data_IF_113954519844
#
_entry.id   IF_113954519844
#
_cell.length_a   1.000
_cell.length_b   1.000
_cell.length_c   1.000
_cell.angle_alpha   90.00
_cell.angle_beta   90.00
_cell.angle_gamma   90.00
#
_symmetry.space_group_name_H-M   'P 1'
#
loop_
_entity.id
_entity.type
_entity.pdbx_description
1 polymer ?
#
# COMPACT_ATOMS: atom_id res chain seq x y z
N UNK A 1 7.50 -0.70 20.45
CA UNK A 1 8.10 0.55 19.21
C UNK A 1 7.91 -0.58 18.29
N UNK A 2 6.77 -0.92 17.22
CA UNK A 2 6.77 -1.16 15.75
C UNK A 2 7.49 -0.31 15.29
N UNK A 3 8.43 -0.99 14.41
CA UNK A 3 9.16 0.07 13.33
C UNK A 3 8.45 -0.47 12.64
N UNK A 4 7.80 0.68 11.52
CA UNK A 4 7.64 1.21 10.31
C UNK A 4 8.62 0.16 9.37
N UNK A 5 8.80 -0.45 8.93
CA UNK A 5 10.30 -1.04 8.26
C UNK A 5 9.55 -0.51 6.71
N UNK A 6 9.99 0.80 6.60
CA UNK A 6 10.28 1.29 5.16
C UNK A 6 10.91 0.18 4.41
N UNK A 7 10.52 -0.46 3.76
CA UNK A 7 11.43 -1.03 2.37
C UNK A 7 11.19 -0.06 1.08
N UNK A 8 12.33 -0.41 0.54
CA UNK A 8 13.10 0.33 -0.49
C UNK A 8 12.92 -0.65 -1.51
N UNK A 9 12.06 -0.75 -2.39
CA UNK A 9 11.63 -1.47 -3.87
C UNK A 9 12.09 -0.88 -4.85
N UNK A 10 12.73 -1.67 -5.73
CA UNK A 10 12.95 -0.63 -7.32
C UNK A 10 11.58 -1.30 -7.85
N UNK A 11 11.39 -0.13 -8.58
CA UNK A 11 9.93 -0.10 -9.91
C UNK A 11 10.60 -0.94 -11.02
N UNK A 12 9.82 -2.18 -11.39
CA UNK A 12 10.15 -2.74 -12.45
C UNK A 12 10.07 -1.94 -13.92
N UNK A 13 9.68 -1.14 -13.68
CA UNK A 13 9.07 -0.01 -15.46
C UNK A 13 10.43 0.95 -15.08
N UNK A 14 10.83 1.79 -14.04
CA UNK A 14 11.32 3.08 -13.77
C UNK A 14 12.85 2.65 -13.41
N UNK A 15 13.47 1.48 -12.80
CA UNK A 15 14.45 1.42 -11.99
C UNK A 15 14.56 1.61 -10.39
N UNK A 16 13.42 3.02 -10.64
CA UNK A 16 13.59 4.10 -9.54
C UNK A 16 13.39 2.80 -8.16
N UNK A 17 13.62 3.46 -7.03
CA UNK A 17 13.60 3.36 -5.72
C UNK A 17 12.59 3.71 -5.13
N UNK A 18 11.53 2.76 -4.63
CA UNK A 18 10.23 3.70 -4.12
C UNK A 18 10.33 3.29 -2.55
N UNK A 19 9.75 4.05 -1.44
CA UNK A 19 9.60 3.36 -0.32
C UNK A 19 8.63 2.85 -0.25
N UNK A 20 8.18 1.66 -0.38
CA UNK A 20 6.87 0.67 0.25
C UNK A 20 6.22 0.68 1.53
N UNK A 21 4.78 0.98 1.52
CA UNK A 21 4.48 0.67 3.29
C UNK A 21 3.89 -0.91 2.93
N UNK A 22 4.60 -1.97 4.03
CA UNK A 22 3.74 -3.14 4.06
C UNK A 22 2.73 -2.71 4.16
N UNK A 23 1.77 -3.71 4.25
CA UNK A 23 0.40 -3.75 4.90
C UNK A 23 0.08 -3.87 5.67
N UNK A 24 -0.10 -2.78 6.81
CA UNK A 24 0.22 -2.96 8.10
C UNK A 24 -0.51 -3.26 8.69
N UNK A 25 -0.18 -4.46 9.63
CA UNK A 25 -0.94 -4.91 10.51
C UNK A 25 -1.34 -3.49 11.86
N UNK A 26 -2.51 -3.28 11.55
CA UNK A 26 -3.09 -1.74 12.30
C UNK A 26 -3.10 -2.87 13.92
N UNK A 27 -2.07 -2.59 14.53
CA UNK A 27 -1.83 -3.12 15.92
C UNK A 27 -2.39 -2.13 16.93
N UNK A 28 -3.53 -1.90 17.36
CA UNK A 28 -3.86 -1.77 18.50
C UNK A 28 -4.61 -2.57 19.34
N UNK A 29 -3.78 -3.37 19.71
CA UNK A 29 -4.76 -4.77 20.64
C UNK A 29 -5.02 -5.90 19.74
N UNK A 30 -3.90 -7.02 20.08
CA UNK A 30 -4.77 -8.01 19.71
C UNK A 30 -5.18 -8.52 18.45
N UNK A 31 -5.78 -7.97 17.33
CA UNK A 31 -6.17 -8.31 15.88
C UNK A 31 -5.49 -7.51 15.05
N UNK A 32 -5.31 -7.80 13.66
CA UNK A 32 -4.57 -7.18 12.74
C UNK A 32 -5.98 -6.27 12.02
N UNK A 33 -5.96 -5.11 11.56
CA UNK A 33 -7.03 -4.43 10.40
C UNK A 33 -7.49 -5.89 9.46
N UNK A 34 -6.64 -6.64 8.71
CA UNK A 34 -6.81 -7.77 7.83
C UNK A 34 -7.35 -8.71 8.90
N UNK A 35 -7.41 -9.22 9.72
CA UNK A 35 -7.79 -9.80 10.81
C UNK A 35 -9.39 -9.93 11.09
N UNK A 36 -9.32 -8.43 11.39
CA UNK A 36 -10.67 -7.22 11.74
C UNK A 36 -11.77 -7.22 10.59
N UNK A 37 -11.42 -7.29 9.72
CA UNK A 37 -12.23 -6.74 8.33
C UNK A 37 -12.88 -8.63 7.70
N UNK A 38 -11.70 -9.22 8.00
CA UNK A 38 -12.26 -10.57 7.86
C UNK A 38 -13.22 -11.38 8.84
N UNK A 39 -13.09 -10.81 10.27
CA UNK A 39 -13.97 -11.19 11.22
C UNK A 39 -15.80 -10.64 10.80
N UNK A 40 -15.50 -9.56 10.37
CA UNK A 40 -17.14 -8.70 10.05
C UNK A 40 -17.50 -9.01 8.86
N UNK A 41 -16.73 -9.91 7.98
CA UNK A 41 -17.25 -10.36 7.01
C UNK A 41 -16.59 -9.76 5.88
N UNK A 42 -16.10 -8.46 5.76
CA UNK A 42 -16.23 -7.26 4.93
C UNK A 42 -15.26 -8.18 3.95
N UNK A 43 -15.44 -7.96 3.01
CA UNK A 43 -14.68 -8.89 1.40
C UNK A 43 -14.28 -7.53 0.51
N UNK A 44 -15.04 -6.62 0.31
CA UNK A 44 -15.26 -5.27 -1.00
C UNK A 44 -13.99 -4.64 -0.24
N UNK A 45 -13.16 -4.52 0.60
CA UNK A 45 -11.91 -3.57 0.90
C UNK A 45 -10.72 -5.21 0.36
N UNK A 46 -11.03 -6.40 0.31
CA UNK A 46 -9.61 -7.32 -0.14
C UNK A 46 -10.06 -7.07 -1.51
N UNK A 47 -11.06 -7.20 -1.87
CA UNK A 47 -11.73 -6.92 -3.54
C UNK A 47 -10.99 -5.63 -4.18
N UNK A 48 -11.33 -4.59 -3.97
CA UNK A 48 -10.59 -3.56 -4.53
C UNK A 48 -9.28 -3.12 -4.01
N UNK A 49 -8.68 -3.65 -3.10
CA UNK A 49 -7.26 -4.14 -2.48
C UNK A 49 -6.84 -4.86 -4.07
N UNK A 50 -6.88 -5.91 -4.04
CA UNK A 50 -6.45 -6.50 -5.30
C UNK A 50 -6.61 -6.19 -6.70
N UNK A 51 -7.80 -5.68 -7.47
CA UNK A 51 -8.22 -4.78 -8.21
C UNK A 51 -7.36 -3.66 -8.04
N UNK A 52 -6.96 -2.63 -6.91
CA UNK A 52 -6.00 -1.86 -7.36
C UNK A 52 -4.26 -2.41 -7.57
N UNK A 53 -4.02 -3.43 -7.09
CA UNK A 53 -2.96 -4.43 -7.15
C UNK A 53 -1.97 -4.50 -8.77
N UNK A 54 -3.43 -4.74 -9.31
CA UNK A 54 -3.18 -5.17 -10.64
C UNK A 54 -2.89 -3.98 -11.54
N UNK A 55 -3.06 -2.92 -10.95
CA UNK A 55 -3.25 -1.56 -11.87
C UNK A 55 -2.17 -1.20 -12.50
N UNK A 56 -1.54 -0.35 -14.05
CA UNK A 56 -0.54 -0.21 -14.42
C UNK A 56 0.07 1.27 -13.23
N UNK A 57 0.57 1.44 -12.53
CA UNK A 57 1.34 2.49 -11.97
C UNK A 57 2.40 2.91 -12.78
N UNK A 58 3.26 2.41 -14.02
CA UNK A 58 4.20 3.14 -14.50
C UNK A 58 4.09 4.67 -14.82
N UNK A 59 2.62 4.82 -14.92
CA UNK A 59 2.08 6.65 -15.66
C UNK A 59 2.71 7.10 -14.60
N UNK A 60 2.74 7.02 -13.48
CA UNK A 60 2.38 7.98 -11.95
C UNK A 60 4.08 7.55 -12.02
N UNK A 61 4.63 6.50 -11.90
CA UNK A 61 5.99 6.33 -11.67
C UNK A 61 6.92 7.18 -12.21
N UNK A 62 6.80 7.67 -13.38
CA UNK A 62 7.45 8.58 -14.61
C UNK A 62 7.36 9.92 -14.28
N UNK A 63 6.26 10.15 -13.56
CA UNK A 63 6.27 11.55 -13.14
C UNK A 63 7.01 12.29 -11.95
N UNK A 64 7.41 10.95 -11.10
CA UNK A 64 8.55 11.58 -10.18
C UNK A 64 9.52 11.78 -10.70
N UNK A 65 10.11 12.71 -9.84
CA UNK A 65 11.73 13.50 -10.60
C UNK A 65 12.51 11.97 -10.44
N UNK A 66 13.33 12.50 -11.27
CA UNK A 66 14.59 11.43 -11.91
C UNK A 66 15.54 11.42 -10.24
N UNK A 67 15.45 12.36 -9.64
CA UNK A 67 16.53 12.34 -8.62
C UNK A 67 16.27 13.01 -7.04
N UNK A 68 16.79 12.38 -5.94
CA UNK A 68 17.07 13.07 -4.78
C UNK A 68 16.37 11.75 -3.83
N UNK A 69 15.47 11.94 -2.67
CA UNK A 69 14.85 10.87 -2.44
C UNK A 69 14.06 10.30 -2.79
N UNK A 70 14.21 9.05 -2.08
CA UNK A 70 13.55 7.59 -2.53
C UNK A 70 11.88 8.34 -2.21
N UNK A 71 11.18 8.71 -3.35
CA UNK A 71 9.15 8.84 -2.58
C UNK A 71 8.65 7.43 -2.43
N UNK A 72 7.74 7.51 -1.93
CA UNK A 72 6.51 6.53 -1.85
C UNK A 72 6.10 5.94 -2.93
N UNK A 73 5.93 4.53 -3.00
CA UNK A 73 5.27 3.48 -4.27
C UNK A 73 3.49 4.27 -4.24
N UNK A 74 3.76 5.05 -5.57
CA UNK A 74 1.91 5.42 -5.72
C UNK A 74 1.17 4.56 -5.57
N UNK A 75 1.68 3.09 -5.49
CA UNK A 75 0.78 2.13 -5.01
C UNK A 75 0.49 1.85 -3.92
N UNK A 76 1.49 2.63 -2.71
CA UNK A 76 1.39 2.23 -1.38
C UNK A 76 0.72 3.24 -0.83
N UNK A 77 0.45 4.60 -1.89
CA UNK A 77 -0.47 6.03 -1.50
C UNK A 77 -1.36 5.94 -1.65
N UNK A 78 -1.63 4.77 -2.87
CA UNK A 78 -3.25 4.42 -2.52
C UNK A 78 -3.88 3.86 -1.47
N UNK A 79 -5.25 3.87 -0.90
CA UNK A 79 -6.01 3.59 0.28
C UNK A 79 -7.67 3.32 0.09
N UNK A 80 -7.96 2.73 0.74
CA UNK A 80 -9.51 2.28 0.33
C UNK A 80 -10.11 2.88 1.83
N UNK A 81 -11.02 3.89 1.45
CA UNK A 81 -12.00 4.49 2.56
C UNK A 81 -13.13 3.42 2.86
N UNK A 82 -13.16 2.77 4.08
CA UNK A 82 -14.70 2.01 3.82
C UNK A 82 -15.54 3.24 5.27
N UNK A 83 -16.29 3.27 4.54
CA UNK A 83 -18.01 4.05 4.77
C UNK A 83 -18.83 2.60 5.45
N UNK A 84 -18.86 2.31 7.04
CA UNK A 84 -20.06 1.72 6.98
C UNK A 84 -21.50 2.16 7.21
N UNK A 85 -22.66 2.00 6.90
CA UNK A 85 -23.70 2.27 6.93
C UNK A 85 -24.53 2.12 7.96
#
# INVERSE_FOLDING_TARGET
>A
MTKFLRQLTPSVHTGRQFVTAQHLPVLRGTLSLHDSLKQVGERTAFIVSDILDEQDWAPFERDYASSGRAPYSPRSMMGILLETA
#
